data_IF_940129079648
#
_entry.id   IF_940129079648
#
_cell.length_a   1.000
_cell.length_b   1.000
_cell.length_c   1.000
_cell.angle_alpha   90.00
_cell.angle_beta   90.00
_cell.angle_gamma   90.00
#
_symmetry.space_group_name_H-M   'P 1'
#
loop_
_entity.id
_entity.type
_entity.pdbx_description
1 polymer ?
#
# COMPACT_ATOMS: atom_id res chain seq x y z
N UNK A 1 -6.86 32.82 -26.85
CA UNK A 1 -7.83 31.46 -26.23
C UNK A 1 -7.46 30.47 -25.55
N UNK A 2 -7.05 30.66 -24.03
CA UNK A 2 -6.93 30.18 -23.13
C UNK A 2 -7.13 28.74 -23.07
N UNK A 3 -5.96 27.88 -23.28
CA UNK A 3 -6.09 26.33 -23.19
C UNK A 3 -7.13 25.55 -21.56
N UNK A 4 -7.70 25.35 -21.55
CA UNK A 4 -8.92 24.94 -20.71
C UNK A 4 -7.98 23.38 -19.95
N UNK A 5 -7.12 23.62 -18.86
CA UNK A 5 -6.93 22.52 -18.47
C UNK A 5 -7.45 20.88 -18.59
N UNK A 6 -7.08 20.16 -19.57
CA UNK A 6 -7.77 19.12 -19.97
C UNK A 6 -7.37 18.44 -18.30
N UNK A 7 -8.67 18.46 -17.86
CA UNK A 7 -8.65 17.29 -16.67
C UNK A 7 -8.46 15.50 -17.23
N UNK A 8 -7.21 14.94 -16.89
CA UNK A 8 -7.04 14.12 -16.66
C UNK A 8 -7.04 13.19 -15.64
N UNK A 9 -8.84 12.78 -15.54
CA UNK A 9 -8.87 11.81 -15.34
C UNK A 9 -8.21 10.86 -15.48
N UNK A 10 -7.38 10.19 -14.60
CA UNK A 10 -6.78 9.18 -14.35
C UNK A 10 -7.69 8.18 -14.09
N UNK A 11 -8.35 7.38 -15.24
CA UNK A 11 -8.78 6.35 -15.41
C UNK A 11 -7.53 5.53 -14.48
N UNK A 12 -7.76 4.83 -13.43
CA UNK A 12 -7.03 4.31 -13.03
C UNK A 12 -7.68 3.05 -13.16
N UNK A 13 -6.42 1.58 -13.78
CA UNK A 13 -7.21 0.67 -14.03
C UNK A 13 -7.72 0.18 -13.20
N UNK A 14 -8.52 -1.34 -12.77
CA UNK A 14 -9.43 -1.71 -11.49
C UNK A 14 -8.19 -2.13 -10.57
N UNK A 15 -8.64 -2.55 -9.29
CA UNK A 15 -7.70 -2.83 -8.14
C UNK A 15 -7.40 -4.51 -8.77
N UNK A 16 -6.14 -4.89 -8.93
CA UNK A 16 -5.94 -6.54 -8.72
C UNK A 16 -6.43 -7.70 -7.68
N UNK A 17 -6.50 -8.76 -7.79
CA UNK A 17 -7.28 -9.36 -6.92
C UNK A 17 -6.55 -9.44 -5.43
N UNK A 18 -5.17 -9.03 -5.79
CA UNK A 18 -4.13 -9.19 -4.83
C UNK A 18 -4.19 -7.75 -4.23
N UNK A 19 -4.42 -6.51 -4.55
CA UNK A 19 -4.75 -5.49 -3.96
C UNK A 19 -6.13 -4.95 -3.41
N UNK A 20 -7.20 -6.18 -3.89
CA UNK A 20 -8.36 -5.83 -3.57
C UNK A 20 -8.58 -6.77 -1.74
N UNK A 21 -8.01 -7.87 -1.71
CA UNK A 21 -7.74 -8.63 -0.87
C UNK A 21 -6.64 -7.95 0.46
N UNK A 22 -5.60 -7.22 -0.11
CA UNK A 22 -5.15 -5.80 0.99
C UNK A 22 -5.94 -5.33 1.60
N UNK A 23 -6.36 -4.43 0.59
CA UNK A 23 -7.60 -3.13 1.04
C UNK A 23 -8.73 -3.94 2.13
N UNK A 24 -9.45 -5.10 1.51
CA UNK A 24 -9.97 -5.52 2.70
C UNK A 24 -9.61 -6.19 3.95
N UNK A 25 -8.42 -6.56 3.89
CA UNK A 25 -8.00 -6.90 4.78
C UNK A 25 -7.23 -5.87 5.82
N UNK A 26 -7.18 -4.74 5.50
CA UNK A 26 -7.15 -3.24 6.15
C UNK A 26 -7.87 -2.90 6.71
N UNK A 27 -9.36 -2.94 5.80
CA UNK A 27 -10.43 -2.44 6.56
C UNK A 27 -11.16 -3.66 7.29
N UNK A 28 -10.83 -5.03 8.01
CA UNK A 28 -10.63 -5.55 8.73
C UNK A 28 -10.12 -5.86 10.07
N UNK A 29 -8.89 -5.81 9.62
CA UNK A 29 -7.72 -5.42 10.60
C UNK A 29 -7.63 -4.34 11.43
N UNK A 30 -7.58 -3.02 11.01
CA UNK A 30 -7.50 -1.67 10.49
C UNK A 30 -6.36 -1.43 10.17
N UNK A 31 -4.80 -2.68 10.88
CA UNK A 31 -3.45 -2.42 10.51
C UNK A 31 -3.11 -3.93 10.22
N UNK A 32 -1.92 -3.37 9.02
CA UNK A 32 -1.71 -4.84 8.47
C UNK A 32 -0.08 -4.77 8.15
N UNK A 33 0.75 -5.77 8.64
CA UNK A 33 2.17 -5.81 8.45
C UNK A 33 2.46 -6.62 7.12
N UNK A 34 3.28 -6.17 6.68
CA UNK A 34 3.57 -7.09 5.30
C UNK A 34 5.25 -6.89 5.30
N UNK A 35 5.71 -7.90 4.23
CA UNK A 35 6.86 -7.90 3.87
C UNK A 35 7.12 -7.16 2.55
N UNK A 36 8.21 -6.94 2.16
CA UNK A 36 9.23 -5.99 0.70
C UNK A 36 8.20 -6.69 -0.67
N UNK A 37 7.93 -7.99 -0.45
CA UNK A 37 6.81 -8.54 -1.85
C UNK A 37 6.01 -7.62 -2.00
N UNK A 38 5.36 -7.23 -1.29
CA UNK A 38 3.85 -6.70 -1.48
C UNK A 38 3.90 -5.43 -2.05
N UNK A 39 5.33 -4.73 -1.98
CA UNK A 39 5.67 -2.93 -2.52
C UNK A 39 4.97 -2.34 -3.04
N UNK A 40 4.88 -3.22 -4.27
CA UNK A 40 3.66 -2.77 -5.57
C UNK A 40 2.71 -2.20 -5.50
N UNK A 41 1.79 -3.90 -4.31
CA UNK A 41 0.51 -3.54 -4.14
C UNK A 41 0.29 -2.24 -3.24
N UNK A 42 0.79 -1.86 -2.01
CA UNK A 42 1.01 -0.97 -0.88
C UNK A 42 1.09 0.10 -1.99
N UNK A 43 2.12 0.47 -2.76
CA UNK A 43 2.26 1.74 -3.32
C UNK A 43 1.28 1.89 -4.07
N UNK A 44 0.73 1.22 -4.64
CA UNK A 44 -0.62 1.07 -5.82
C UNK A 44 -1.57 1.87 -5.05
N UNK A 45 -2.02 0.84 -3.92
CA UNK A 45 -3.33 1.53 -3.38
C UNK A 45 -2.78 2.77 -2.26
N UNK A 46 -1.79 3.29 -2.03
CA UNK A 46 -1.29 4.36 -1.29
C UNK A 46 -1.68 5.73 -2.64
N UNK A 47 -0.84 5.49 -3.44
CA UNK A 47 -1.29 6.46 -4.54
C UNK A 47 -2.85 6.80 -5.05
N UNK A 48 -3.50 5.56 -4.87
CA UNK A 48 -5.18 6.05 -4.90
C UNK A 48 -5.74 6.35 -3.45
N UNK A 49 -5.10 6.98 -2.29
CA UNK A 49 -5.35 6.89 -1.78
C UNK A 49 -6.45 6.56 -0.36
N UNK A 50 -6.16 4.96 -0.98
CA UNK A 50 -7.10 3.77 -0.17
C UNK A 50 -6.46 3.81 1.22
N UNK A 51 -5.05 3.71 1.01
CA UNK A 51 -4.22 3.37 2.87
C UNK A 51 -3.01 4.53 2.59
N UNK A 52 -2.98 4.56 4.09
CA UNK A 52 -1.50 4.91 4.47
C UNK A 52 -0.32 4.05 4.84
N UNK A 53 0.82 3.87 4.68
CA UNK A 53 1.60 2.88 5.04
C UNK A 53 2.69 3.93 5.64
N UNK A 54 3.69 2.88 6.27
CA UNK A 54 5.24 3.47 6.79
C UNK A 54 5.54 1.98 6.00
N UNK A 55 6.80 2.35 5.78
CA UNK A 55 8.33 1.46 5.87
C UNK A 55 9.35 1.60 6.60
N UNK A 56 9.82 0.47 6.86
CA UNK A 56 11.23 0.27 7.63
C UNK A 56 11.83 -0.48 7.45
N UNK A 57 13.31 -1.21 7.42
CA UNK A 57 14.33 -2.19 7.57
C UNK A 57 14.36 -2.51 9.08
N UNK A 58 13.66 -3.55 9.43
CA UNK A 58 13.89 -4.28 10.24
C UNK A 58 14.08 -5.84 10.58
N UNK A 59 15.53 -5.90 11.29
CA UNK A 59 15.94 -7.09 11.77
C UNK A 59 14.24 -8.62 11.44
N UNK A 60 14.80 -9.27 10.99
CA UNK A 60 14.33 -10.74 10.75
C UNK A 60 14.35 -11.13 11.85
N UNK A 61 12.78 -11.92 12.31
CA UNK A 61 12.57 -12.49 13.69
C UNK A 61 13.44 -14.28 13.43
N UNK A 62 14.32 -14.66 12.32
CA UNK A 62 14.67 -15.97 12.24
C UNK A 62 15.95 -15.82 12.65
N UNK A 63 15.95 -16.37 14.29
CA UNK A 63 17.20 -17.26 15.18
C UNK A 63 18.30 -17.47 13.68
N UNK A 64 17.47 -18.42 13.22
CA UNK A 64 18.64 -19.19 12.04
C UNK A 64 19.60 -18.48 11.11
N UNK A 65 19.21 -17.01 10.42
CA UNK A 65 19.34 -16.41 9.55
C UNK A 65 18.97 -14.77 9.81
N UNK A 66 19.47 -14.04 10.66
CA UNK A 66 18.72 -12.81 10.91
C UNK A 66 19.39 -12.05 10.20
N UNK A 67 18.18 -11.00 9.10
CA UNK A 67 18.70 -10.21 8.27
C UNK A 67 17.54 -9.37 8.00
N UNK A 68 18.22 -7.92 7.76
CA UNK A 68 17.38 -6.62 7.53
C UNK A 68 16.43 -6.81 6.62
N UNK A 69 15.37 -7.08 6.78
CA UNK A 69 14.14 -7.27 6.14
C UNK A 69 12.91 -5.89 5.80
N UNK A 70 12.68 -5.54 4.82
CA UNK A 70 11.78 -4.28 3.96
C UNK A 70 10.68 -4.82 4.65
N UNK A 71 10.08 -3.83 5.93
CA UNK A 71 8.47 -4.67 6.18
C UNK A 71 7.83 -3.37 5.85
N UNK A 72 6.41 -3.23 5.61
CA UNK A 72 5.22 -2.27 5.47
C UNK A 72 4.31 -2.53 6.88
N UNK A 73 4.33 -1.35 7.09
CA UNK A 73 2.69 -1.24 8.22
C UNK A 73 1.49 -0.44 7.24
N UNK A 74 1.00 -1.17 7.05
CA UNK A 74 -0.40 -0.63 5.76
C UNK A 74 -1.76 -0.42 7.30
N UNK A 75 -1.79 0.84 6.78
CA UNK A 75 -3.24 1.41 7.92
C UNK A 75 -4.49 1.88 6.92
N UNK A 76 -5.61 1.60 7.56
CA UNK A 76 -6.68 2.24 6.84
C UNK A 76 -6.55 4.16 6.74
N UNK A 77 -6.29 4.60 5.53
CA UNK A 77 -6.43 5.68 4.88
C UNK A 77 -7.88 6.66 5.77
N UNK A 78 -7.75 7.73 6.97
CA UNK A 78 -8.49 8.29 7.10
C UNK A 78 -9.24 8.81 6.19
N UNK A 79 -10.17 8.64 5.22
CA UNK A 79 -10.61 9.58 4.20
C UNK A 79 -12.06 10.36 5.07
N UNK A 80 -11.23 11.39 6.00
CA UNK A 80 -13.03 12.76 7.10
C UNK A 80 -13.51 12.53 5.49
#
# INVERSE_FOLDING_TARGET
>A
MCAEPKEIVETMPPLTETQQQLLQRVEREGTVVLNGRFRKSVEALVRRGLVGHEAAYVLSDSEKSPAYIYRFTVHRNETD
#
